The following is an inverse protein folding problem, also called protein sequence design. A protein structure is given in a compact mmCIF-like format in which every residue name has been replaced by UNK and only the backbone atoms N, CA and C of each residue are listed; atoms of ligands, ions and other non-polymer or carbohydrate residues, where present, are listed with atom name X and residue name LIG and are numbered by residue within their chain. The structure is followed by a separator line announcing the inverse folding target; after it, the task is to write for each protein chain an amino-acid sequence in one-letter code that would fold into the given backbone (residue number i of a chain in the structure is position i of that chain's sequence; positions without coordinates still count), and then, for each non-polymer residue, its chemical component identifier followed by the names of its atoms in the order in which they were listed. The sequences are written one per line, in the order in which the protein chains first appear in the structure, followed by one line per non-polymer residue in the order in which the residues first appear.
data_IF_023306700354
#
_entry.id   IF_023306700354
#
_cell.length_a   1.000
_cell.length_b   1.000
_cell.length_c   1.000
_cell.angle_alpha   90.00
_cell.angle_beta   90.00
_cell.angle_gamma   90.00
#
_symmetry.space_group_name_H-M   'P 1'
#
loop_
_entity.id
_entity.type
_entity.pdbx_description
1 polymer ?
#
# COMPACT_ATOMS: atom_id res chain seq x y z
N UNK A 1 -0.18 21.00 -14.00
CA UNK A 1 1.43 20.66 -14.11
C UNK A 1 2.07 20.77 -13.35
N UNK A 2 2.46 22.42 -13.57
CA UNK A 2 3.61 22.93 -12.30
C UNK A 2 3.70 22.46 -10.51
N UNK A 3 2.46 22.48 -10.63
CA UNK A 3 2.04 22.27 -8.78
C UNK A 3 2.57 20.74 -8.96
N UNK A 4 2.27 19.74 -9.50
CA UNK A 4 2.94 18.01 -8.97
C UNK A 4 3.94 18.09 -9.63
N UNK A 5 4.69 18.77 -10.04
CA UNK A 5 5.85 18.57 -10.62
C UNK A 5 6.55 19.16 -9.25
N UNK A 6 6.32 19.94 -8.76
CA UNK A 6 6.99 20.73 -7.43
C UNK A 6 6.87 19.61 -6.40
N UNK A 7 5.51 19.05 -6.10
CA UNK A 7 5.24 17.83 -5.11
C UNK A 7 6.72 16.93 -5.30
N UNK A 8 6.10 16.09 -6.65
CA UNK A 8 7.13 15.78 -7.36
C UNK A 8 8.86 15.02 -6.84
N UNK A 9 9.40 16.53 -6.97
CA UNK A 9 10.54 17.36 -6.77
C UNK A 9 10.77 17.36 -5.30
N UNK A 10 9.86 17.61 -4.63
CA UNK A 10 9.88 17.67 -3.17
C UNK A 10 10.04 16.49 -2.30
N UNK A 11 9.01 15.51 -2.90
CA UNK A 11 9.25 13.91 -2.37
C UNK A 11 10.12 13.24 -2.90
N UNK A 12 10.82 13.06 -4.16
CA UNK A 12 12.23 13.13 -4.57
C UNK A 12 13.39 13.33 -3.63
N UNK A 13 13.16 14.70 -2.92
CA UNK A 13 14.43 15.42 -2.95
C UNK A 13 13.78 14.86 -0.73
N UNK A 14 12.57 14.58 -0.49
CA UNK A 14 12.39 14.17 0.79
C UNK A 14 12.83 12.79 0.70
N UNK A 15 12.55 11.77 0.09
CA UNK A 15 13.17 10.26 0.26
C UNK A 15 14.94 10.53 -0.03
N UNK A 16 15.57 11.44 -0.88
CA UNK A 16 16.94 11.18 -1.01
C UNK A 16 17.85 11.86 0.15
N UNK A 17 16.79 12.57 0.48
CA UNK A 17 17.81 13.01 2.04
C UNK A 17 17.76 12.41 3.50
N UNK A 18 16.44 11.25 2.96
CA UNK A 18 15.76 10.05 4.64
C UNK A 18 17.22 9.49 4.73
N UNK A 19 18.11 9.13 3.49
CA UNK A 19 18.74 8.00 3.65
C UNK A 19 20.11 8.28 3.73
N UNK A 20 20.93 7.51 4.61
CA UNK A 20 22.59 7.78 5.28
C UNK A 20 22.70 7.58 3.52
N UNK A 21 24.03 8.16 2.63
CA UNK A 21 24.74 7.55 1.41
C UNK A 21 25.59 6.34 2.36
N UNK A 22 26.34 6.77 3.27
CA UNK A 22 27.27 5.98 4.11
C UNK A 22 26.91 4.40 5.08
N UNK A 23 25.70 4.39 5.30
CA UNK A 23 25.20 3.38 5.38
C UNK A 23 25.60 2.21 4.90
N UNK A 24 26.04 1.10 5.79
CA UNK A 24 27.05 -0.22 5.34
C UNK A 24 26.21 -1.06 4.62
N UNK A 25 24.89 -0.96 4.70
CA UNK A 25 23.59 -2.13 4.40
C UNK A 25 23.04 -0.99 3.66
N UNK A 26 22.60 -1.47 2.18
CA UNK A 26 21.38 -0.70 1.50
C UNK A 26 20.23 -1.09 2.65
N UNK A 27 19.26 0.16 2.16
CA UNK A 27 17.78 0.54 2.57
C UNK A 27 16.75 -0.10 1.54
N UNK A 28 15.62 -0.59 1.43
CA UNK A 28 14.65 -1.00 1.03
C UNK A 28 13.23 -0.07 0.97
N UNK A 29 12.71 0.63 -0.20
CA UNK A 29 11.35 1.35 0.35
C UNK A 29 10.72 0.37 -0.59
N UNK A 30 9.49 -0.04 -0.65
CA UNK A 30 8.26 -0.74 -1.11
C UNK A 30 7.30 0.11 -1.08
N UNK A 31 6.93 0.62 -2.43
CA UNK A 31 5.06 1.50 -1.97
C UNK A 31 4.39 0.72 -2.80
N UNK A 32 3.33 0.10 -2.12
CA UNK A 32 2.11 -0.46 -2.84
C UNK A 32 1.02 0.25 -2.99
N UNK A 33 0.31 0.43 -3.92
CA UNK A 33 -0.77 1.09 -4.59
C UNK A 33 -1.89 0.16 -4.73
N UNK A 34 -2.77 0.20 -4.43
CA UNK A 34 -4.39 -0.67 -4.04
C UNK A 34 -5.28 0.90 -4.26
N UNK A 35 -6.34 0.39 -5.42
CA UNK A 35 -7.53 1.22 -4.99
C UNK A 35 -8.67 0.19 -3.98
N UNK A 36 -9.07 0.40 -2.96
CA UNK A 36 -9.92 0.09 -2.06
C UNK A 36 -10.94 0.13 -2.03
N UNK A 37 -12.22 -0.57 -1.94
CA UNK A 37 -13.60 -0.34 -2.13
C UNK A 37 -13.97 0.05 -0.31
N UNK A 38 -13.23 0.08 0.58
CA UNK A 38 -13.81 -0.05 1.89
C UNK A 38 -13.71 1.14 2.34
N UNK A 39 -15.54 1.75 2.50
CA UNK A 39 -16.08 2.34 3.02
C UNK A 39 -16.37 2.85 4.12
N UNK A 40 -16.29 2.19 5.31
CA UNK A 40 -16.12 2.31 6.20
C UNK A 40 -15.62 2.79 6.72
N UNK A 41 -14.35 3.12 6.52
CA UNK A 41 -13.33 4.31 7.06
C UNK A 41 -14.04 5.59 7.17
N UNK A 42 -15.01 6.19 5.98
CA UNK A 42 -15.81 7.20 5.94
C UNK A 42 -16.97 7.12 6.79
N UNK A 43 -17.42 5.80 7.37
CA UNK A 43 -18.67 5.77 8.38
C UNK A 43 -18.33 6.26 9.48
N UNK A 44 -16.62 6.05 10.30
CA UNK A 44 -16.70 5.95 11.33
C UNK A 44 -16.46 7.66 11.65
N UNK A 45 -15.48 8.25 10.09
CA UNK A 45 -15.59 9.28 10.20
C UNK A 45 -16.64 10.75 10.65
N UNK A 46 -18.20 9.73 9.45
CA UNK A 46 -18.83 10.63 9.91
C UNK A 46 -19.95 10.41 11.01
N UNK A 47 -19.47 9.13 11.65
CA UNK A 47 -19.62 9.23 13.28
C UNK A 47 -19.22 10.14 14.32
N UNK A 48 -17.88 10.51 14.04
CA UNK A 48 -17.01 11.24 14.40
C UNK A 48 -17.21 12.42 14.44
N UNK A 49 -18.09 13.26 13.45
CA UNK A 49 -18.59 14.20 13.35
C UNK A 49 -19.76 14.96 14.26
N UNK A 50 -20.36 13.52 14.33
CA UNK A 50 -21.70 13.87 15.34
C UNK A 50 -21.53 14.32 16.16
N UNK A 51 -22.41 15.95 16.84
CA UNK A 51 -22.17 16.78 18.09
C UNK A 51 -23.15 15.45 18.98
N UNK A 52 -22.34 16.01 20.53
CA UNK A 52 -22.38 15.12 21.48
C UNK A 52 -24.19 15.86 21.47
N UNK A 53 -24.87 16.70 21.55
CA UNK A 53 -26.28 16.85 21.79
C UNK A 53 -26.72 15.98 20.44
N UNK A 54 -26.69 15.85 19.29
CA UNK A 54 -27.31 14.70 18.29
C UNK A 54 -26.71 12.89 18.75
N UNK A 55 -25.79 12.39 19.19
CA UNK A 55 -25.52 11.48 19.32
C UNK A 55 -26.22 10.44 20.08
N UNK A 56 -27.15 9.50 19.36
CA UNK A 56 -27.80 8.50 19.94
C UNK A 56 -29.34 8.89 19.74
N UNK A 57 -29.63 10.11 18.70
CA UNK A 57 -30.88 10.86 18.46
C UNK A 57 -31.26 9.27 16.97
N UNK A 58 -32.34 9.25 17.08
CA UNK A 58 -33.33 8.77 16.37
C UNK A 58 -33.18 9.10 14.28
N UNK A 59 -33.19 10.57 14.41
CA UNK A 59 -32.49 11.41 13.44
C UNK A 59 -31.24 10.93 12.53
N UNK A 60 -30.04 11.07 13.71
CA UNK A 60 -28.81 10.93 13.63
C UNK A 60 -28.66 9.82 12.65
N UNK A 61 -29.04 8.39 13.64
CA UNK A 61 -29.03 6.67 13.69
C UNK A 61 -29.81 6.77 12.39
N UNK A 62 -30.84 7.19 12.02
CA UNK A 62 -31.65 6.82 10.59
C UNK A 62 -30.88 7.37 9.49
N UNK A 63 -29.76 8.61 9.75
CA UNK A 63 -29.06 9.04 8.64
C UNK A 63 -27.59 8.37 8.06
N UNK A 64 -27.42 8.10 9.41
CA UNK A 64 -25.64 7.73 9.32
C UNK A 64 -25.91 6.09 8.84
N UNK A 65 -27.45 5.58 9.16
CA UNK A 65 -27.57 4.14 8.22
C UNK A 65 -28.05 4.33 6.45
N UNK A 66 -28.18 5.51 6.37
CA UNK A 66 -28.64 5.87 4.65
C UNK A 66 -27.31 5.83 4.12
N UNK A 67 -26.19 6.66 4.67
CA UNK A 67 -24.94 7.35 4.42
C UNK A 67 -24.45 5.92 4.16
N UNK A 68 -24.33 5.10 4.96
CA UNK A 68 -23.71 3.85 5.10
C UNK A 68 -24.30 3.02 3.97
N UNK A 69 -25.31 2.68 3.66
CA UNK A 69 -25.98 2.04 2.83
C UNK A 69 -25.48 3.13 1.38
N UNK A 70 -25.26 4.01 1.78
CA UNK A 70 -25.85 4.55 0.20
C UNK A 70 -24.06 4.84 -0.26
N UNK A 71 -22.99 4.86 0.76
CA UNK A 71 -21.75 4.54 0.49
C UNK A 71 -21.48 3.33 -0.10
N UNK A 72 -21.72 2.11 0.86
CA UNK A 72 -21.37 0.49 -0.17
C UNK A 72 -22.14 0.24 -1.63
N UNK A 73 -23.78 0.98 -1.50
CA UNK A 73 -24.31 0.98 -3.26
C UNK A 73 -23.26 1.29 -3.84
N UNK A 74 -22.21 2.82 -3.98
CA UNK A 74 -21.50 3.35 -5.01
C UNK A 74 -20.03 2.26 -4.91
N UNK A 75 -19.95 1.84 -4.00
CA UNK A 75 -18.68 0.86 -3.41
C UNK A 75 -18.70 -0.14 -4.04
N UNK A 76 -20.16 -0.74 -4.53
CA UNK A 76 -19.75 -2.15 -5.20
C UNK A 76 -19.35 -2.98 -6.55
N UNK A 77 -18.74 -3.99 -6.59
CA UNK A 77 -18.32 -4.33 -7.33
C UNK A 77 -19.09 -3.66 -9.33
N UNK A 78 -19.79 -3.90 -9.41
CA UNK A 78 -20.38 -3.77 -10.26
C UNK A 78 -21.01 -2.00 -10.67
N UNK A 79 -20.15 -1.32 -9.53
CA UNK A 79 -20.31 0.00 -9.73
C UNK A 79 -21.74 0.99 -10.19
N UNK A 80 -21.40 1.84 -10.27
CA UNK A 80 -23.20 2.74 -10.56
C UNK A 80 -23.06 2.86 -12.11
N UNK A 81 -22.12 2.44 -12.83
CA UNK A 81 -22.76 2.44 -14.48
C UNK A 81 -20.86 2.27 -14.92
N UNK A 82 -21.18 1.75 -16.11
CA UNK A 82 -19.84 1.54 -17.06
C UNK A 82 -19.17 2.83 -17.82
N UNK A 83 -18.10 3.21 -17.41
CA UNK A 83 -17.56 3.87 -18.19
C UNK A 83 -16.91 3.78 -19.78
N UNK A 84 -17.49 3.87 -20.48
CA UNK A 84 -17.60 3.23 -22.12
C UNK A 84 -16.30 3.97 -22.90
N UNK A 85 -16.52 5.19 -21.76
CA UNK A 85 -15.47 6.22 -23.18
C UNK A 85 -13.88 5.84 -22.80
N UNK A 86 -13.31 5.92 -21.23
CA UNK A 86 -12.73 5.99 -21.17
C UNK A 86 -11.91 4.03 -20.68
N UNK A 87 -12.33 3.85 -19.83
CA UNK A 87 -11.70 2.40 -19.22
C UNK A 87 -12.42 1.29 -19.17
N UNK A 88 -13.44 1.76 -19.55
CA UNK A 88 -14.15 0.56 -19.97
C UNK A 88 -14.36 -0.31 -18.80
N UNK A 89 -14.69 0.09 -17.56
CA UNK A 89 -14.69 -0.58 -16.52
C UNK A 89 -15.61 0.02 -15.67
N UNK A 90 -16.24 -0.71 -14.81
CA UNK A 90 -17.40 -0.11 -14.11
C UNK A 90 -16.51 0.99 -12.84
N UNK A 91 -17.60 1.77 -13.10
CA UNK A 91 -17.34 3.23 -12.44
C UNK A 91 -17.74 3.28 -11.02
N UNK A 92 -16.78 2.83 -9.61
CA UNK A 92 -17.28 2.88 -8.32
C UNK A 92 -16.92 3.94 -7.59
N UNK A 93 -17.12 3.98 -5.97
CA UNK A 93 -16.51 4.44 -5.29
C UNK A 93 -14.84 3.71 -4.51
N UNK A 94 -13.97 4.17 -4.50
CA UNK A 94 -12.78 3.41 -4.29
C UNK A 94 -12.11 4.59 -3.41
N UNK A 95 -11.51 3.94 -2.73
CA UNK A 95 -9.89 5.12 -2.00
C UNK A 95 -8.68 4.59 -3.01
N UNK A 96 -8.04 5.10 -3.50
CA UNK A 96 -6.67 4.29 -3.83
C UNK A 96 -5.76 5.23 -2.44
N UNK A 97 -4.72 3.85 -1.98
CA UNK A 97 -4.37 3.50 -0.79
C UNK A 97 -2.76 3.73 -1.54
N UNK A 98 -2.03 4.00 -0.89
CA UNK A 98 -0.02 3.97 -0.52
C UNK A 98 0.23 3.81 0.23
N UNK A 99 0.43 2.71 0.28
CA UNK A 99 1.64 1.88 1.52
C UNK A 99 2.96 2.21 1.29
N UNK A 100 3.70 2.94 1.89
CA UNK A 100 5.37 2.55 2.15
C UNK A 100 5.55 1.53 3.20
N UNK A 101 6.39 0.78 3.05
CA UNK A 101 7.57 -0.33 3.82
C UNK A 101 8.30 0.25 3.41
N UNK A 102 9.11 0.17 4.97
CA UNK A 102 10.94 0.71 4.92
C UNK A 102 11.26 -0.28 5.44
N UNK A 103 12.46 -0.68 5.04
CA UNK A 103 13.21 -2.31 5.49
C UNK A 103 14.78 -2.04 5.24
N UNK A 104 15.90 -2.74 6.07
CA UNK A 104 17.17 -3.16 5.44
C UNK A 104 17.56 -4.54 5.88
N UNK A 105 18.33 -5.11 5.16
CA UNK A 105 18.61 -6.31 5.53
C UNK A 105 20.29 -6.03 6.12
N UNK A 106 20.20 -6.54 7.24
CA UNK A 106 21.26 -6.29 8.65
C UNK A 106 22.25 -7.54 8.61
N UNK A 107 23.30 -7.68 8.50
CA UNK A 107 24.47 -9.38 8.79
C UNK A 107 24.76 -9.43 10.02
N UNK A 108 25.20 -10.37 10.77
CA UNK A 108 25.44 -10.86 12.12
C UNK A 108 26.33 -10.31 12.59
N UNK A 109 27.31 -9.44 11.86
CA UNK A 109 28.15 -9.04 12.23
C UNK A 109 28.34 -7.11 11.68
N UNK A 110 27.09 -6.54 12.37
CA UNK A 110 26.29 -5.35 12.69
C UNK A 110 27.56 -4.76 13.23
N UNK A 111 28.14 -3.19 12.63
CA UNK A 111 28.80 -2.16 13.82
C UNK A 111 28.02 -1.23 13.82
N UNK A 112 27.04 -1.05 12.94
CA UNK A 112 26.23 -0.04 13.43
C UNK A 112 26.15 0.83 14.83
N UNK A 113 26.65 1.85 15.22
CA UNK A 113 26.66 2.94 16.40
C UNK A 113 25.45 2.51 17.40
N UNK A 114 24.01 2.53 16.34
CA UNK A 114 22.66 2.05 17.14
C UNK A 114 22.34 1.09 17.29
N UNK A 115 21.25 0.78 18.17
CA UNK A 115 20.35 -0.89 17.73
C UNK A 115 19.65 -0.22 16.21
N UNK A 116 19.21 -1.63 15.19
CA UNK A 116 18.74 -1.56 14.32
C UNK A 116 17.42 -0.72 14.42
N UNK A 117 16.37 -1.67 15.49
CA UNK A 117 15.11 -0.73 15.80
C UNK A 117 15.25 0.49 15.66
N UNK A 118 16.31 1.15 16.54
CA UNK A 118 16.53 2.78 17.03
C UNK A 118 16.80 3.54 15.79
N UNK A 119 17.80 2.82 14.87
CA UNK A 119 18.05 3.13 13.59
C UNK A 119 17.14 3.17 12.34
N UNK A 120 16.02 2.10 12.39
CA UNK A 120 14.71 1.95 11.52
C UNK A 120 13.67 3.52 12.16
N UNK A 121 13.82 3.28 13.22
CA UNK A 121 12.27 4.27 13.53
C UNK A 121 12.83 5.84 13.32
N UNK A 122 14.52 6.22 13.42
CA UNK A 122 14.83 7.41 13.06
C UNK A 122 14.71 7.84 11.61
N UNK A 123 14.82 6.60 10.95
CA UNK A 123 15.08 6.83 9.00
C UNK A 123 13.69 7.11 8.72
N UNK A 124 12.28 6.12 9.79
CA UNK A 124 11.21 6.40 9.06
C UNK A 124 10.24 7.70 10.01
N UNK A 125 11.16 8.21 10.89
CA UNK A 125 10.84 9.63 11.30
C UNK A 125 11.28 10.82 10.60
N UNK A 126 12.35 10.54 10.35
CA UNK A 126 12.61 11.49 8.76
C UNK A 126 11.95 11.54 7.43
N UNK A 127 11.72 10.37 6.87
CA UNK A 127 10.76 10.55 5.99
C UNK A 127 9.62 11.09 6.06
N UNK A 128 8.74 9.95 7.35
CA UNK A 128 7.69 11.03 7.52
C UNK A 128 7.27 12.58 7.91
N UNK A 129 8.52 12.91 8.56
CA UNK A 129 8.76 14.53 8.69
C UNK A 129 8.93 15.28 6.93
N UNK A 130 9.69 14.60 6.29
CA UNK A 130 10.06 15.30 4.86
C UNK A 130 8.81 15.47 4.18
N UNK A 131 8.03 14.14 3.74
CA UNK A 131 6.68 13.79 2.86
C UNK A 131 5.87 15.16 3.85
N UNK A 132 5.80 15.07 4.69
CA UNK A 132 5.03 15.81 5.69
C UNK A 132 5.05 17.56 5.30
N UNK A 133 6.17 17.60 5.01
CA UNK A 133 6.95 18.99 4.50
C UNK A 133 6.16 19.68 3.05
N UNK A 134 6.24 18.25 2.64
CA UNK A 134 5.90 18.16 0.97
C UNK A 134 4.54 18.14 0.79
N UNK A 135 3.94 18.21 2.06
CA UNK A 135 2.14 18.18 2.07
C UNK A 135 1.50 16.63 1.83
N UNK A 136 2.18 15.46 1.92
CA UNK A 136 1.95 14.55 2.10
C UNK A 136 1.52 14.02 3.52
N UNK A 137 0.35 13.41 3.89
CA UNK A 137 0.58 13.13 5.34
C UNK A 137 0.48 12.03 5.61
N UNK A 138 1.09 10.87 6.21
CA UNK A 138 1.61 9.94 6.66
C UNK A 138 1.31 9.55 7.65
N UNK A 139 0.96 8.13 7.71
CA UNK A 139 0.43 7.98 9.04
C UNK A 139 0.85 6.29 9.54
N UNK A 140 1.35 6.50 10.20
CA UNK A 140 2.58 4.76 10.81
C UNK A 140 1.21 3.87 11.07
N UNK A 141 1.43 2.73 10.39
CA UNK A 141 0.52 1.75 10.77
C UNK A 141 1.07 1.23 12.06
N UNK A 142 0.12 0.11 13.23
CA UNK A 142 0.25 -0.56 14.18
C UNK A 142 0.23 -1.93 13.61
N UNK A 143 0.64 -3.02 14.28
CA UNK A 143 0.44 -4.24 13.65
C UNK A 143 -0.92 -4.76 13.12
N UNK A 144 -1.35 -4.25 13.73
CA UNK A 144 -3.29 -4.87 13.54
C UNK A 144 -3.64 -4.22 12.28
N UNK A 145 -3.21 -3.10 11.66
CA UNK A 145 -3.32 -2.43 10.82
C UNK A 145 -2.55 -3.17 9.70
N UNK A 146 -1.33 -3.56 9.61
CA UNK A 146 -0.97 -4.28 9.08
C UNK A 146 -1.17 -5.94 8.96
N UNK A 147 -2.04 -6.32 9.47
CA UNK A 147 -2.59 -7.44 9.56
C UNK A 147 -3.95 -7.42 9.18
N UNK A 148 -4.62 -6.52 8.67
CA UNK A 148 -5.78 -6.28 8.33
C UNK A 148 -5.94 -5.86 7.11
N UNK A 149 -4.62 -5.33 7.13
CA UNK A 149 -4.40 -4.95 5.26
C UNK A 149 -4.14 -6.16 4.44
N UNK A 150 -3.17 -7.17 5.10
CA UNK A 150 -2.87 -8.68 4.85
C UNK A 150 -4.01 -9.43 4.56
N UNK A 151 -4.48 -9.39 5.74
CA UNK A 151 -5.79 -10.27 5.68
C UNK A 151 -6.86 -9.99 3.91
N UNK A 152 -6.59 -8.91 3.88
CA UNK A 152 -7.93 -8.97 2.50
C UNK A 152 -6.96 -9.25 1.26
N UNK A 153 -5.67 -8.87 1.52
CA UNK A 153 -4.94 -9.50 0.48
C UNK A 153 -4.96 -10.95 0.19
N UNK A 154 -4.65 -11.37 1.36
CA UNK A 154 -4.72 -13.22 1.25
C UNK A 154 -6.67 -13.91 1.03
N UNK A 155 -7.38 -13.17 1.64
CA UNK A 155 -8.70 -13.71 1.54
C UNK A 155 -9.46 -12.66 1.18
N UNK A 156 -9.45 -12.35 -0.66
CA UNK A 156 -10.13 -11.74 -1.20
C UNK A 156 -11.82 -12.10 -1.23
N UNK A 157 -12.07 -13.49 -1.09
CA UNK A 157 -13.39 -13.96 -1.64
C UNK A 157 -13.69 -14.77 -0.19
N UNK A 158 -13.63 -15.27 0.78
CA UNK A 158 -14.03 -15.78 1.79
C UNK A 158 -15.20 -16.99 1.51
N UNK A 159 -14.75 -18.09 2.05
CA UNK A 159 -16.30 -18.80 1.41
C UNK A 159 -16.61 -19.10 3.03
N UNK A 160 -16.24 -19.20 4.09
CA UNK A 160 -16.56 -19.60 5.22
C UNK A 160 -17.22 -18.42 6.02
N UNK A 161 -17.02 -17.44 5.82
CA UNK A 161 -17.69 -16.31 6.53
C UNK A 161 -17.53 -14.82 5.45
N UNK A 162 -18.75 -13.83 5.70
CA UNK A 162 -19.04 -13.17 5.22
C UNK A 162 -18.04 -12.25 5.20
N UNK A 163 -17.42 -11.91 3.76
CA UNK A 163 -16.18 -10.75 3.90
C UNK A 163 -16.18 -9.51 4.68
N UNK A 164 -16.73 -8.47 4.54
CA UNK A 164 -16.89 -7.91 5.46
C UNK A 164 -17.39 -7.89 7.02
N UNK A 165 -17.67 -8.69 7.19
CA UNK A 165 -17.58 -9.67 8.59
C UNK A 165 -16.29 -9.71 9.27
N UNK A 166 -15.61 -10.49 8.45
CA UNK A 166 -14.51 -11.13 8.19
C UNK A 166 -13.40 -9.79 8.71
N UNK A 167 -13.73 -8.94 7.95
CA UNK A 167 -12.80 -7.49 7.67
C UNK A 167 -12.62 -6.76 8.84
N UNK A 168 -14.07 -6.52 9.40
CA UNK A 168 -14.75 -5.86 10.65
C UNK A 168 -13.81 -6.20 11.99
N UNK A 169 -14.21 -8.12 11.67
CA UNK A 169 -13.64 -8.47 13.17
C UNK A 169 -12.48 -8.53 13.10
N UNK A 170 -11.46 -8.86 11.83
CA UNK A 170 -9.77 -8.65 12.00
C UNK A 170 -9.24 -7.04 12.31
N UNK A 171 -10.17 -5.81 12.26
CA UNK A 171 -9.93 -4.57 12.75
C UNK A 171 -10.28 -4.27 14.02
N UNK A 172 -11.30 -4.93 14.72
CA UNK A 172 -11.58 -4.67 16.35
C UNK A 172 -10.59 -5.78 16.97
N UNK A 173 -9.93 -6.60 16.54
CA UNK A 173 -9.58 -7.59 17.61
C UNK A 173 -8.38 -6.90 18.37
N UNK A 174 -8.81 -6.87 20.04
CA UNK A 174 -8.01 -6.36 20.43
C UNK A 174 -6.65 -7.23 20.54
N UNK A 175 -5.06 -6.91 20.44
CA UNK A 175 -4.42 -7.45 20.64
C UNK A 175 -4.43 -8.32 22.22
N UNK A 176 -4.30 -9.51 22.18
CA UNK A 176 -4.44 -10.54 23.37
C UNK A 176 -2.91 -9.94 23.91
N UNK A 177 -3.25 -9.39 25.09
CA UNK A 177 -1.81 -9.47 26.15
C UNK A 177 -1.23 -10.36 25.94
N UNK A 178 -0.41 -10.78 25.78
CA UNK A 178 0.97 -12.39 25.88
C UNK A 178 1.88 -11.68 26.72
N UNK A 179 1.87 -12.62 28.09
CA UNK A 179 3.01 -12.29 28.78
C UNK A 179 4.17 -11.98 27.97
N UNK A 180 5.37 -11.27 28.92
CA UNK A 180 6.40 -10.47 28.16
C UNK A 180 7.33 -12.44 27.88
N UNK A 181 7.67 -12.01 26.47
CA UNK A 181 8.59 -13.55 26.27
C UNK A 181 7.53 -14.69 25.85
N UNK A 182 6.17 -14.80 26.06
CA UNK A 182 5.35 -15.63 25.62
C UNK A 182 4.78 -15.56 24.10
N UNK A 183 5.42 -16.31 23.35
CA UNK A 183 4.92 -16.54 21.40
C UNK A 183 3.18 -16.66 21.93
N UNK A 184 2.66 -16.54 21.32
CA UNK A 184 1.17 -16.50 21.42
C UNK A 184 1.01 -18.01 20.52
N UNK A 185 0.05 -18.57 21.57
CA UNK A 185 -0.07 -20.09 21.83
C UNK A 185 -0.36 -21.00 20.76
N UNK A 186 -0.62 -20.01 19.65
CA UNK A 186 -2.19 -20.97 18.67
C UNK A 186 -1.42 -20.62 17.22
N UNK A 187 -0.39 -19.59 16.85
CA UNK A 187 -0.33 -18.96 15.22
C UNK A 187 0.70 -18.32 15.10
N UNK A 188 1.69 -18.43 14.47
CA UNK A 188 2.95 -17.09 13.59
C UNK A 188 2.12 -16.35 12.81
N UNK A 189 2.51 -15.03 12.71
CA UNK A 189 1.77 -14.01 11.61
C UNK A 189 1.05 -14.87 10.37
N UNK A 190 1.75 -15.69 9.79
CA UNK A 190 1.40 -16.04 8.64
C UNK A 190 0.24 -17.12 8.49
N UNK A 191 0.34 -17.82 9.69
CA UNK A 191 -1.04 -18.62 10.04
C UNK A 191 -1.64 -17.73 9.52
N UNK A 192 -2.03 -16.74 11.10
CA UNK A 192 -3.29 -16.40 11.10
C UNK A 192 -3.47 -15.45 9.98
N UNK A 193 -3.19 -15.28 8.40
CA UNK A 193 -3.58 -14.55 7.68
C UNK A 193 -4.33 -15.54 6.29
N UNK A 194 -3.90 -16.70 6.55
CA UNK A 194 -4.87 -18.16 5.92
C UNK A 194 -6.18 -18.58 6.29
N UNK A 195 -7.38 -18.23 6.19
CA UNK A 195 -8.93 -18.93 6.08
C UNK A 195 -8.33 -20.10 5.21
N UNK A 196 -8.08 -19.83 3.93
CA UNK A 196 -8.20 -20.95 3.16
C UNK A 196 -6.76 -21.07 2.55
N UNK A 197 -6.20 -22.37 2.46
CA UNK A 197 -5.14 -22.71 1.70
C UNK A 197 -4.68 -22.23 0.42
N UNK A 198 -3.95 -21.52 0.37
CA UNK A 198 -3.74 -21.18 -1.34
C UNK A 198 -3.47 -22.25 -2.03
N UNK A 199 -3.74 -22.33 -3.29
CA UNK A 199 -3.41 -23.76 -4.24
C UNK A 199 -2.05 -22.86 -5.10
N UNK A 200 -1.34 -23.67 -5.69
CA UNK A 200 -0.44 -23.23 -6.47
C UNK A 200 -0.40 -23.78 -7.58
N UNK A 201 -0.14 -23.28 -8.66
CA UNK A 201 -0.27 -23.57 -10.15
C UNK A 201 0.73 -22.88 -10.97
N UNK A 202 2.05 -23.91 -10.53
CA UNK A 202 3.37 -23.59 -11.59
C UNK A 202 3.54 -23.20 -13.07
N UNK A 203 2.36 -24.51 -13.41
CA UNK A 203 2.30 -24.21 -14.60
C UNK A 203 1.92 -23.47 -15.26
N UNK A 204 0.68 -22.63 -15.22
CA UNK A 204 0.35 -21.49 -15.48
C UNK A 204 0.65 -19.97 -15.09
N UNK A 205 1.63 -20.74 -13.91
CA UNK A 205 2.29 -19.08 -13.07
C UNK A 205 1.22 -17.92 -12.42
N UNK A 206 0.58 -18.95 -11.36
CA UNK A 206 -0.61 -18.65 -11.18
C UNK A 206 -0.97 -19.06 -9.58
N UNK A 207 -0.99 -18.41 -8.67
CA UNK A 207 -1.58 -18.46 -7.56
C UNK A 207 -3.58 -18.31 -7.14
N UNK A 208 -3.89 -19.79 -6.70
CA UNK A 208 -5.42 -19.03 -6.36
C UNK A 208 -5.45 -19.08 -4.83
N UNK A 209 -5.89 -17.75 -4.44
CA UNK A 209 -6.31 -17.23 -3.29
C UNK A 209 -8.29 -17.60 -3.21
N UNK A 210 -8.42 -18.26 -2.26
CA UNK A 210 -10.06 -18.38 -2.03
C UNK A 210 -10.75 -18.49 -3.80
N UNK A 211 -10.14 -19.64 -4.65
CA UNK A 211 -10.61 -19.75 -5.56
C UNK A 211 -10.35 -18.53 -6.88
N UNK A 212 -9.82 -17.58 -6.50
CA UNK A 212 -9.24 -16.80 -7.31
C UNK A 212 -7.66 -16.44 -8.29
N UNK A 213 -8.14 -16.25 -9.28
CA UNK A 213 -6.38 -16.63 -9.81
C UNK A 213 -5.52 -14.66 -9.53
N UNK A 214 -4.73 -15.57 -9.09
CA UNK A 214 -3.56 -14.18 -8.70
C UNK A 214 -2.19 -14.44 -9.33
N UNK A 215 -2.00 -13.41 -10.59
CA UNK A 215 -0.37 -13.17 -10.75
C UNK A 215 -0.04 -12.41 -11.01
N UNK A 216 1.51 -13.02 -10.33
CA UNK A 216 2.11 -11.35 -10.92
C UNK A 216 3.17 -11.25 -12.04
N UNK A 217 2.91 -9.88 -12.21
CA UNK A 217 3.17 -9.33 -13.51
C UNK A 217 4.65 -8.42 -13.47
N UNK A 218 5.54 -8.32 -14.07
CA UNK A 218 6.80 -7.32 -13.41
C UNK A 218 7.04 -6.89 -14.94
N UNK A 219 7.38 -5.23 -14.42
CA UNK A 219 7.62 -4.76 -15.84
C UNK A 219 8.95 -4.74 -15.79
N UNK A 220 9.40 -5.29 -16.83
CA UNK A 220 11.30 -5.45 -17.32
C UNK A 220 11.59 -3.93 -17.53
N UNK A 221 11.32 -3.39 -18.63
CA UNK A 221 11.38 -2.10 -19.10
C UNK A 221 10.30 -1.23 -19.15
N UNK A 222 10.71 0.05 -18.55
CA UNK A 222 10.13 1.19 -18.63
C UNK A 222 10.99 2.72 -19.84
N UNK A 223 10.02 2.26 -21.40
CA UNK A 223 10.78 3.35 -22.36
C UNK A 223 10.70 4.23 -22.35
N UNK A 224 9.29 5.23 -21.55
CA UNK A 224 9.77 6.78 -21.28
C UNK A 224 9.47 6.59 -19.73
N UNK A 225 9.80 7.60 -18.87
CA UNK A 225 9.00 7.61 -17.67
C UNK A 225 7.59 7.80 -17.68
N UNK A 226 6.85 8.11 -17.44
CA UNK A 226 5.19 8.44 -16.69
C UNK A 226 5.68 10.04 -16.95
N UNK A 227 4.82 10.73 -17.55
CA UNK A 227 4.81 12.55 -17.22
C UNK A 227 3.71 12.35 -15.79
N UNK A 228 4.26 13.41 -15.41
CA UNK A 228 3.52 13.68 -13.61
C UNK A 228 2.49 14.56 -14.16
N UNK A 229 1.63 13.95 -13.25
CA UNK A 229 0.04 14.78 -13.33
C UNK A 229 -0.99 14.23 -14.82
N UNK A 230 -0.17 13.67 -15.40
CA UNK A 230 -1.39 13.43 -16.80
C UNK A 230 -2.68 12.26 -16.46
N UNK A 231 -3.94 12.47 -15.93
CA UNK A 231 -4.83 11.64 -15.64
C UNK A 231 -5.64 11.41 -16.78
N UNK A 232 -5.10 11.83 -17.95
CA UNK A 232 -6.25 11.52 -19.07
C UNK A 232 -5.53 11.47 -20.33
N UNK A 233 -5.98 10.24 -20.93
CA UNK A 233 -5.74 9.60 -22.21
C UNK A 233 -4.94 10.83 -23.54
N UNK A 234 -5.92 11.38 -23.64
CA UNK A 234 -6.13 12.56 -24.42
C UNK A 234 -4.46 13.11 -24.79
N UNK A 235 -3.67 13.60 -23.54
CA UNK A 235 -2.42 14.14 -23.36
C UNK A 235 -0.86 13.15 -23.80
N UNK A 236 -1.76 12.15 -23.17
CA UNK A 236 0.22 11.13 -23.17
C UNK A 236 0.23 10.10 -24.17
N UNK A 237 -0.29 10.93 -25.54
CA UNK A 237 0.01 10.03 -26.29
C UNK A 237 0.19 8.32 -26.51
N UNK A 238 -0.46 7.98 -26.43
CA UNK A 238 -0.71 6.66 -25.94
C UNK A 238 0.40 6.05 -24.54
N UNK A 239 0.57 6.97 -23.77
CA UNK A 239 1.30 6.41 -22.64
C UNK A 239 0.53 6.72 -21.52
N UNK A 240 0.21 5.70 -20.85
CA UNK A 240 -0.66 5.30 -19.50
C UNK A 240 -0.16 6.19 -18.50
N UNK A 241 -0.19 6.68 -17.56
CA UNK A 241 0.18 6.81 -15.94
C UNK A 241 0.04 5.86 -15.17
N UNK A 242 0.45 5.85 -14.00
CA UNK A 242 0.24 4.85 -12.94
C UNK A 242 -1.40 4.93 -12.96
N UNK A 243 -1.86 6.29 -12.33
CA UNK A 243 -3.39 5.99 -12.26
C UNK A 243 -4.31 5.33 -13.37
N UNK A 244 -4.37 5.94 -14.64
CA UNK A 244 -4.77 5.44 -15.80
C UNK A 244 -4.63 3.46 -15.67
N UNK A 245 -3.17 3.11 -15.32
CA UNK A 245 -3.16 1.88 -15.23
C UNK A 245 -4.05 1.15 -14.42
N UNK A 246 -4.15 1.34 -13.76
CA UNK A 246 -4.78 0.90 -11.66
C UNK A 246 -5.99 0.82 -12.20
N UNK A 247 -6.86 2.43 -13.19
CA UNK A 247 -8.01 1.96 -13.33
C UNK A 247 -9.02 1.03 -14.51
N UNK A 248 -7.40 0.81 -15.16
CA UNK A 248 -7.55 -0.69 -16.10
C UNK A 248 -7.50 -1.82 -15.33
N UNK A 249 -6.71 -2.10 -14.49
CA UNK A 249 -6.90 -3.18 -13.69
C UNK A 249 -7.70 -3.74 -13.05
N UNK A 250 -7.57 -5.27 -12.80
CA UNK A 250 -9.04 -5.73 -12.12
C UNK A 250 -8.61 -5.59 -10.89
N UNK A 251 -10.35 -5.39 -9.66
CA UNK A 251 -10.55 -5.64 -8.66
C UNK A 251 -9.40 -5.97 -7.80
N UNK A 252 -8.57 -5.54 -6.60
CA UNK A 252 -7.71 -5.72 -6.07
C UNK A 252 -6.05 -6.19 -6.62
N UNK A 253 -6.25 -5.85 -7.60
CA UNK A 253 -5.20 -5.21 -8.27
C UNK A 253 -3.93 -4.52 -7.36
N UNK A 254 -3.17 -4.98 -6.88
CA UNK A 254 -1.33 -4.23 -6.42
C UNK A 254 -0.82 -3.83 -7.30
N UNK A 255 -0.40 -2.33 -7.02
CA UNK A 255 1.05 -2.18 -7.93
C UNK A 255 1.77 -1.87 -7.31
N UNK A 256 3.29 -2.63 -6.56
CA UNK A 256 4.28 -2.93 -6.09
C UNK A 256 5.31 -2.23 -6.77
N UNK A 257 6.00 -1.11 -6.33
CA UNK A 257 7.07 -0.68 -6.27
C UNK A 257 8.39 -0.83 -5.58
N UNK A 258 9.30 -1.02 -5.90
CA UNK A 258 10.38 -1.27 -5.12
C UNK A 258 11.86 -0.12 -5.18
N UNK A 259 12.25 0.28 -4.52
CA UNK A 259 13.46 1.46 -4.82
C UNK A 259 15.12 0.65 -3.65
N UNK A 260 15.69 0.59 -3.84
CA UNK A 260 17.07 0.05 -3.06
C UNK A 260 17.95 1.23 -3.47
N UNK A 261 18.25 2.21 -1.75
CA UNK A 261 18.94 2.91 -1.55
C UNK A 261 20.56 1.98 -1.66
N UNK A 262 21.49 1.94 -2.52
CA UNK A 262 22.70 1.35 -2.29
C UNK A 262 23.16 2.74 -1.47
N UNK A 263 24.65 2.22 -0.60
CA UNK A 263 25.68 2.74 0.01
C UNK A 263 26.42 3.65 -1.44
N UNK A 264 27.05 4.54 -0.90
CA UNK A 264 27.67 5.27 -2.11
C UNK A 264 28.94 4.60 -2.70
N UNK A 265 29.81 4.37 -1.82
CA UNK A 265 31.00 3.64 -1.64
C UNK A 265 30.49 1.63 -3.03
N UNK A 266 29.53 1.38 -2.63
CA UNK A 266 29.07 0.37 -3.54
C UNK A 266 28.95 0.84 -5.10
N UNK A 267 27.99 1.58 -5.22
CA UNK A 267 27.77 2.57 -6.46
C UNK A 267 29.22 2.67 -7.22
N UNK A 268 30.37 3.25 -6.33
CA UNK A 268 31.03 4.26 -7.13
C UNK A 268 31.99 2.32 -7.55
N UNK A 269 32.19 2.06 -6.80
CA UNK A 269 33.04 0.78 -7.12
C UNK A 269 32.20 -0.19 -8.67
N UNK A 270 30.90 -0.13 -8.76
CA UNK A 270 30.74 -0.63 -9.35
C UNK A 270 30.52 0.23 -10.97
N UNK A 271 30.32 1.69 -10.85
CA UNK A 271 30.56 2.24 -12.20
C UNK A 271 31.73 2.47 -12.16
N UNK A 272 32.98 2.38 -11.41
CA UNK A 272 34.81 2.34 -11.90
C UNK A 272 34.39 0.58 -12.35
N UNK A 273 34.15 -0.36 -12.40
CA UNK A 273 33.95 -1.58 -12.79
C UNK A 273 33.46 -1.84 -14.31
N UNK A 274 31.94 -1.02 -14.07
CA UNK A 274 31.49 -0.66 -15.73
C UNK A 274 32.32 -0.02 -16.60
N UNK A 275 32.97 0.89 -16.16
CA UNK A 275 33.78 1.94 -16.93
C UNK A 275 34.82 1.16 -17.13
N UNK A 276 35.62 0.46 -16.61
CA UNK A 276 36.59 -0.53 -17.00
C UNK A 276 36.28 -1.42 -17.75
N UNK A 277 34.83 -2.49 -18.04
CA UNK A 277 34.24 -2.82 -18.79
C UNK A 277 34.09 -2.71 -20.27
N UNK A 278 33.65 -1.11 -20.27
CA UNK A 278 33.21 -1.13 -20.64
C UNK A 278 34.24 -0.04 -22.36
N UNK A 279 35.58 -0.29 -22.16
CA UNK A 279 36.80 0.50 -22.63
C UNK A 279 37.73 -1.00 -22.75
N UNK A 280 37.58 -1.58 -22.55
CA UNK A 280 38.39 -3.55 -22.72
C UNK A 280 37.61 -3.56 -23.98
#
# INVERSE_FOLDING_TARGET
AERLEQIRDTVEDALQDSFDEYDSHPWVVQFFCQDENDVDTYVDQLRGYVKPHAEGSSFTEAWLREMERHLKGIARPEGLFRDTLVTGQPWRGQQRRTRMVIYRWIGKNNHDPMPPVAMLNQVCSRVVGALGGAGVRCTRMNGQQVHGWLLRLFNPRPEWVDRDILYRMASRAEPQETPEGMMPVMTDFAESLWFTPPVSDPENGVWWLDGLPHAAVVVEKLRTPPEPGTITGEQARGEKTVNALMDTFPEGTVLCMTIVVQPQDTLEERFTRLSKNAVG
#
